data_IF_419455570471
#
_entry.id   IF_419455570471
#
_cell.length_a   1.000
_cell.length_b   1.000
_cell.length_c   1.000
_cell.angle_alpha   90.00
_cell.angle_beta   90.00
_cell.angle_gamma   90.00
#
_symmetry.space_group_name_H-M   'P 1'
#
loop_
_entity.id
_entity.type
_entity.pdbx_description
1 polymer ?
#
# COMPACT_ATOMS: atom_id res chain seq x y z
N UNK A 1 -11.06 2.32 -6.75
CA UNK A 1 -11.76 1.13 -6.52
C UNK A 1 -13.82 2.01 -7.27
N UNK A 2 -14.29 2.40 -6.50
CA UNK A 2 -14.88 3.10 -7.04
C UNK A 2 -15.55 3.56 -8.71
N UNK A 3 -14.69 4.10 -8.99
CA UNK A 3 -14.35 4.62 -10.53
C UNK A 3 -14.79 2.93 -11.54
N UNK A 4 -13.39 1.56 -10.94
CA UNK A 4 -13.98 0.61 -11.73
C UNK A 4 -15.41 -0.10 -11.80
N UNK A 5 -15.73 0.34 -10.41
CA UNK A 5 -17.30 -0.37 -10.37
C UNK A 5 -18.17 0.61 -10.78
N UNK A 6 -18.00 1.19 -11.34
CA UNK A 6 -18.69 2.57 -12.45
C UNK A 6 -18.60 2.05 -13.46
N UNK A 7 -17.54 1.81 -14.09
CA UNK A 7 -17.03 1.59 -15.56
C UNK A 7 -17.73 0.06 -15.77
N UNK A 8 -17.64 -0.91 -14.91
CA UNK A 8 -18.41 -1.99 -14.79
C UNK A 8 -17.62 -2.85 -15.60
N UNK A 9 -17.18 -2.80 -16.49
CA UNK A 9 -16.52 -4.19 -17.75
C UNK A 9 -15.54 -4.90 -16.97
N UNK A 10 -15.70 -6.71 -17.89
CA UNK A 10 -14.98 -7.26 -16.97
C UNK A 10 -13.20 -7.24 -16.49
N UNK A 11 -12.83 -6.04 -17.46
CA UNK A 11 -11.55 -5.72 -17.08
C UNK A 11 -11.29 -4.33 -16.21
N UNK A 12 -12.49 -3.46 -15.88
CA UNK A 12 -12.35 -2.83 -14.60
C UNK A 12 -13.09 -4.21 -13.29
N UNK A 13 -13.47 -4.95 -13.11
CA UNK A 13 -13.65 -5.22 -12.38
C UNK A 13 -12.79 -6.22 -12.58
N UNK A 14 -11.90 -6.83 -12.85
CA UNK A 14 -10.78 -7.46 -12.50
C UNK A 14 -9.93 -6.88 -11.89
N UNK A 15 -9.44 -5.14 -12.92
CA UNK A 15 -8.07 -4.74 -12.00
C UNK A 15 -8.81 -4.38 -10.77
N UNK A 16 -9.95 -3.89 -10.64
CA UNK A 16 -10.85 -3.67 -8.67
C UNK A 16 -10.13 -4.75 -7.99
N UNK A 17 -10.25 -6.05 -8.04
CA UNK A 17 -10.29 -7.34 -7.38
C UNK A 17 -9.22 -7.02 -7.13
N UNK A 18 -7.76 -7.17 -8.54
CA UNK A 18 -6.55 -7.35 -8.19
C UNK A 18 -6.08 -5.51 -7.10
N UNK A 19 -6.48 -4.77 -7.66
CA UNK A 19 -6.16 -3.26 -6.37
C UNK A 19 -6.58 -3.76 -5.10
N UNK A 20 -7.99 -4.24 -4.60
CA UNK A 20 -8.06 -4.67 -3.36
C UNK A 20 -7.03 -5.95 -2.82
N UNK A 21 -6.91 -6.54 -3.39
CA UNK A 21 -5.99 -7.81 -2.77
C UNK A 21 -4.53 -6.97 -2.63
N UNK A 22 -4.07 -6.40 -3.31
CA UNK A 22 -2.88 -5.18 -3.61
C UNK A 22 -2.76 -4.34 -2.08
N UNK A 23 -3.99 -3.72 -2.02
CA UNK A 23 -4.07 -2.48 -0.85
C UNK A 23 -4.36 -3.45 0.71
N UNK A 24 -5.26 -4.93 0.45
CA UNK A 24 -5.32 -5.50 1.68
C UNK A 24 -3.96 -5.68 2.14
N UNK A 25 -3.12 -6.04 1.40
CA UNK A 25 -1.60 -6.56 1.72
C UNK A 25 -0.81 -5.36 2.40
N UNK A 26 -0.37 -4.71 1.46
CA UNK A 26 -0.71 -3.19 1.94
C UNK A 26 -0.79 -2.60 2.94
N UNK A 27 -2.15 -2.34 3.45
CA UNK A 27 -2.67 -2.08 4.74
C UNK A 27 -2.25 -2.97 5.85
N UNK A 28 -2.15 -4.17 5.49
CA UNK A 28 -2.01 -5.27 6.46
C UNK A 28 -0.08 -4.79 6.93
N UNK A 29 0.04 -4.78 6.06
CA UNK A 29 1.76 -4.77 6.51
C UNK A 29 1.82 -3.11 7.11
N UNK A 30 1.42 -2.23 6.30
CA UNK A 30 1.66 -0.88 7.73
C UNK A 30 1.05 -1.16 8.76
N UNK A 31 -0.15 -1.30 8.77
CA UNK A 31 -0.61 -1.73 10.53
C UNK A 31 0.04 -2.53 11.05
N UNK A 32 0.26 -3.29 10.83
CA UNK A 32 1.43 -4.64 11.48
C UNK A 32 2.92 -3.81 11.78
N UNK A 33 3.16 -2.86 11.10
CA UNK A 33 4.62 -1.91 12.00
C UNK A 33 4.02 -0.80 12.47
N UNK A 34 2.91 -0.30 12.61
CA UNK A 34 2.52 0.32 13.48
C UNK A 34 1.88 -0.13 15.16
N UNK A 35 1.47 -1.31 14.72
CA UNK A 35 1.57 -2.06 16.05
C UNK A 35 2.45 -2.56 16.40
N UNK A 36 3.32 -2.98 16.29
CA UNK A 36 4.78 -3.26 16.48
C UNK A 36 5.33 -2.49 17.08
N UNK A 37 5.27 -1.16 16.85
CA UNK A 37 5.65 0.18 17.11
C UNK A 37 5.50 0.23 19.07
N UNK A 38 4.40 0.55 18.66
CA UNK A 38 3.52 1.14 19.67
C UNK A 38 2.95 -0.23 20.77
N UNK A 39 3.12 -1.77 20.69
CA UNK A 39 2.58 -2.91 21.28
C UNK A 39 1.51 -2.81 21.99
N UNK A 40 0.53 -1.85 20.83
CA UNK A 40 -1.51 -2.20 20.80
C UNK A 40 -1.72 -0.49 21.85
N UNK A 41 -0.42 0.30 22.19
CA UNK A 41 -1.12 1.61 22.01
C UNK A 41 -1.53 1.91 20.57
N UNK A 42 -2.57 3.13 20.59
CA UNK A 42 -3.23 3.68 19.46
C UNK A 42 -1.88 4.75 19.32
N UNK A 43 -1.28 4.89 18.00
CA UNK A 43 -0.78 6.21 17.50
C UNK A 43 -1.86 7.49 17.36
N UNK A 44 -1.26 8.28 18.20
CA UNK A 44 -2.44 9.49 17.88
C UNK A 44 -1.75 10.61 16.99
N UNK A 45 -0.53 10.85 16.76
CA UNK A 45 0.35 11.94 15.83
C UNK A 45 1.48 11.28 14.90
N UNK A 46 1.97 12.35 14.03
CA UNK A 46 2.87 12.01 13.23
C UNK A 46 4.14 12.15 14.00
N UNK A 47 4.00 12.71 14.91
CA UNK A 47 5.28 12.86 16.87
C UNK A 47 5.87 11.47 16.74
N UNK A 48 4.71 11.07 17.25
CA UNK A 48 5.07 9.18 17.05
C UNK A 48 5.90 8.47 16.74
N UNK A 49 5.94 8.80 15.59
CA UNK A 49 6.80 8.14 14.27
C UNK A 49 8.41 8.94 14.46
N UNK A 50 8.83 9.97 14.91
CA UNK A 50 9.82 10.23 14.59
C UNK A 50 11.27 9.49 15.18
N UNK A 51 12.50 9.42 14.25
CA UNK A 51 13.62 8.37 14.38
C UNK A 51 13.52 7.52 14.54
N UNK A 52 11.95 6.59 13.97
CA UNK A 52 11.75 5.37 14.08
C UNK A 52 13.16 4.52 13.02
N UNK A 53 13.69 4.88 11.84
CA UNK A 53 14.35 4.11 11.12
C UNK A 53 15.53 3.99 11.60
N UNK A 54 15.90 4.75 13.18
CA UNK A 54 17.18 4.83 13.73
C UNK A 54 17.42 3.48 14.71
N UNK A 55 15.85 3.37 15.03
CA UNK A 55 15.94 2.32 16.61
C UNK A 55 15.64 0.71 15.72
N UNK A 56 14.34 0.77 14.47
CA UNK A 56 14.26 -0.24 13.62
C UNK A 56 14.29 -0.23 12.22
N UNK A 57 14.93 -0.39 11.77
CA UNK A 57 15.83 0.41 10.07
C UNK A 57 14.83 -1.05 9.52
N UNK A 58 14.76 -1.98 9.57
CA UNK A 58 13.99 -2.71 8.41
C UNK A 58 12.25 -3.16 8.59
N UNK A 59 12.20 -2.30 10.21
CA UNK A 59 10.61 -2.37 10.14
C UNK A 59 10.14 -0.55 9.17
N UNK A 60 11.09 0.14 9.72
CA UNK A 60 11.21 1.48 9.04
C UNK A 60 10.92 1.22 7.58
N UNK A 61 12.52 0.68 6.71
CA UNK A 61 12.08 -0.04 5.43
C UNK A 61 10.69 -0.58 5.12
N UNK A 62 10.04 -1.38 5.55
CA UNK A 62 8.64 -2.19 5.42
C UNK A 62 7.82 -1.01 5.42
N UNK A 63 7.75 -0.93 6.48
CA UNK A 63 6.56 0.77 6.28
C UNK A 63 6.83 2.09 5.18
N UNK A 64 7.90 2.27 4.71
CA UNK A 64 8.40 2.94 3.38
C UNK A 64 7.71 2.25 2.54
N UNK A 65 8.43 0.82 1.91
CA UNK A 65 7.39 0.34 1.05
C UNK A 65 6.26 0.18 1.18
N UNK A 66 5.70 -0.06 1.94
CA UNK A 66 3.84 0.15 1.80
C UNK A 66 3.40 1.45 1.67
N UNK A 67 3.79 2.08 1.78
CA UNK A 67 3.67 3.74 1.83
C UNK A 67 3.90 4.16 0.05
N UNK A 68 5.25 3.71 0.12
CA UNK A 68 5.34 3.40 -1.65
C UNK A 68 4.57 3.20 -2.91
N UNK A 69 3.69 1.72 -2.46
CA UNK A 69 3.10 1.05 -2.90
C UNK A 69 2.13 1.53 -3.08
N UNK A 70 1.44 2.46 -2.07
CA UNK A 70 0.20 3.61 -2.11
C UNK A 70 0.62 4.48 -3.03
N UNK A 71 1.80 5.09 -2.90
CA UNK A 71 1.90 6.09 -4.19
C UNK A 71 1.56 5.90 -5.04
N UNK A 72 1.84 4.78 -5.59
CA UNK A 72 2.36 3.83 -6.96
C UNK A 72 3.20 3.67 -7.94
N UNK A 73 3.72 3.46 -6.93
CA UNK A 73 5.65 2.90 -7.66
C UNK A 73 5.53 1.89 -8.48
N UNK A 74 6.26 2.03 -9.62
CA UNK A 74 6.35 0.83 -10.37
C UNK A 74 7.12 -0.32 -9.46
N UNK A 75 6.79 -1.49 -10.29
CA UNK A 75 6.96 -2.37 -9.15
C UNK A 75 5.95 -3.13 -7.99
N UNK A 76 5.25 -2.29 -7.76
CA UNK A 76 4.08 -2.86 -6.19
C UNK A 76 2.95 -3.01 -7.08
N UNK A 77 2.23 -3.97 -6.56
CA UNK A 77 0.73 -4.27 -6.74
C UNK A 77 0.20 -2.93 -6.75
N UNK A 78 0.35 -2.49 -5.87
CA UNK A 78 -0.85 -0.57 -5.74
C UNK A 78 -0.63 -0.41 -7.23
N UNK A 79 0.57 -0.16 -7.90
CA UNK A 79 0.80 0.21 -9.50
C UNK A 79 -0.24 -0.39 -10.33
N UNK A 80 -0.04 -1.58 -10.50
CA UNK A 80 -0.56 -2.32 -11.49
C UNK A 80 -2.31 -2.16 -11.34
N UNK A 81 -2.94 -2.43 -9.73
CA UNK A 81 -4.16 -2.49 -9.53
C UNK A 81 -4.62 -1.15 -10.15
N UNK A 82 -3.73 0.52 -9.79
CA UNK A 82 -4.20 1.50 -10.43
C UNK A 82 -4.53 1.78 -12.04
N UNK A 83 -3.37 1.21 -12.63
CA UNK A 83 -2.94 1.60 -14.28
C UNK A 83 -4.21 0.73 -14.66
N UNK A 84 -4.42 -0.76 -13.90
CA UNK A 84 -6.00 -1.44 -15.16
C UNK A 84 -6.39 -0.48 -14.56
N UNK A 85 -7.08 0.06 -13.14
CA UNK A 85 -8.43 0.87 -12.92
C UNK A 85 -8.47 2.14 -14.03
N UNK A 86 -7.16 2.68 -14.32
CA UNK A 86 -7.20 3.92 -15.06
C UNK A 86 -7.61 3.51 -16.76
N UNK A 87 -6.62 2.77 -17.23
CA UNK A 87 -7.05 1.67 -18.32
C UNK A 87 -8.26 1.35 -18.47
N UNK A 88 -9.26 0.39 -18.09
CA UNK A 88 -10.40 0.08 -17.81
C UNK A 88 -11.39 1.56 -18.35
N UNK A 89 -10.88 2.39 -17.09
CA UNK A 89 -11.89 3.62 -17.21
C UNK A 89 -11.52 4.70 -18.41
N UNK A 90 -10.54 4.68 -19.04
CA UNK A 90 -10.41 5.50 -20.31
C UNK A 90 -10.75 4.55 -21.87
N UNK A 91 -10.82 2.97 -21.44
CA UNK A 91 -11.29 2.10 -22.50
C UNK A 91 -12.74 3.08 -22.86
N UNK A 92 -13.32 3.12 -21.97
CA UNK A 92 -14.81 3.41 -22.00
C UNK A 92 -15.03 4.97 -21.85
N UNK A 93 -14.25 5.70 -22.10
CA UNK A 93 -14.47 7.06 -22.28
C UNK A 93 -14.46 7.51 -20.68
N UNK A 94 -14.53 7.12 -19.77
CA UNK A 94 -14.44 7.83 -18.42
C UNK A 94 -12.99 8.71 -18.24
N UNK A 95 -12.93 9.75 -19.00
CA UNK A 95 -11.88 10.55 -18.69
C UNK A 95 -12.02 11.58 -17.91
N UNK A 96 -12.65 12.04 -17.77
CA UNK A 96 -13.28 13.21 -16.35
C UNK A 96 -12.95 12.48 -14.57
N UNK A 97 -13.23 11.26 -15.10
CA UNK A 97 -13.10 10.15 -14.20
C UNK A 97 -11.70 10.12 -13.76
N UNK A 98 -10.83 9.16 -14.95
CA UNK A 98 -9.52 8.84 -14.91
C UNK A 98 -8.95 10.45 -14.62
N UNK A 99 -9.15 11.43 -14.79
CA UNK A 99 -8.25 12.59 -14.35
C UNK A 99 -8.50 12.92 -13.23
N UNK A 100 -9.70 13.18 -12.24
CA UNK A 100 -9.75 13.16 -10.84
C UNK A 100 -9.01 12.35 -10.01
N UNK A 101 -9.26 11.25 -10.54
CA UNK A 101 -9.02 10.00 -9.80
C UNK A 101 -6.98 9.70 -9.75
N UNK A 102 -6.55 10.45 -11.06
CA UNK A 102 -4.84 10.55 -11.02
C UNK A 102 -4.68 11.44 -10.49
N UNK A 103 -5.15 13.14 -10.55
CA UNK A 103 -4.93 14.15 -9.70
C UNK A 103 -5.05 13.93 -8.14
N UNK A 104 -5.83 13.20 -7.65
CA UNK A 104 -6.35 12.49 -5.83
C UNK A 104 -5.10 11.91 -6.04
N UNK A 105 -4.35 10.76 -6.96
CA UNK A 105 -3.16 9.64 -6.42
C UNK A 105 -2.28 10.75 -6.39
N UNK A 106 -2.15 12.03 -6.98
CA UNK A 106 -1.03 12.57 -7.16
C UNK A 106 -0.82 13.56 -5.79
N UNK A 107 -1.83 13.92 -4.92
CA UNK A 107 -1.87 14.52 -3.92
C UNK A 107 -2.11 13.61 -2.87
N UNK A 108 -1.91 12.20 -3.07
CA UNK A 108 -1.59 11.61 -2.24
C UNK A 108 0.01 11.40 -1.52
N UNK A 109 0.66 11.73 -2.25
CA UNK A 109 1.91 11.73 -2.26
C UNK A 109 2.41 12.64 -1.16
N UNK A 110 2.08 13.57 -0.93
CA UNK A 110 1.74 14.59 0.32
C UNK A 110 2.37 13.96 1.83
N UNK A 111 1.16 13.14 1.31
CA UNK A 111 0.75 12.78 3.03
C UNK A 111 1.45 11.18 3.28
N UNK A 112 1.66 9.95 1.85
CA UNK A 112 2.70 9.68 2.27
C UNK A 112 3.79 9.23 2.63
N UNK A 113 4.39 10.80 1.53
CA UNK A 113 5.96 10.77 2.26
C UNK A 113 5.80 11.29 3.19
N UNK A 114 4.98 12.53 3.62
CA UNK A 114 5.45 13.01 5.01
C UNK A 114 5.49 11.47 6.18
N UNK A 115 4.61 10.31 6.42
CA UNK A 115 5.26 9.43 7.09
C UNK A 115 6.29 8.98 6.71
N UNK A 116 7.17 8.87 5.42
CA UNK A 116 8.78 7.89 5.73
C UNK A 116 9.52 9.20 6.02
N UNK A 117 8.92 10.67 5.35
CA UNK A 117 10.05 11.67 6.15
C UNK A 117 9.92 12.02 7.86
N UNK A 118 8.93 11.96 8.63
CA UNK A 118 8.66 11.23 9.75
C UNK A 118 9.56 10.51 10.23
N UNK A 119 9.73 9.30 9.54
CA UNK A 119 10.64 8.17 10.22
C UNK A 119 11.91 8.42 10.23
N UNK A 120 12.59 9.06 9.11
CA UNK A 120 14.03 9.14 8.96
C UNK A 120 14.71 10.44 9.26
N UNK A 121 13.79 11.68 8.72
CA UNK A 121 14.45 13.18 8.99
C UNK A 121 14.33 13.49 9.78
N UNK A 122 13.24 13.20 11.07
CA UNK A 122 13.11 14.13 11.72
C UNK A 122 13.47 13.26 12.93
N UNK A 123 14.08 14.21 14.19
CA UNK A 123 15.01 13.66 15.42
C UNK A 123 13.78 13.14 16.23
N UNK A 124 13.80 11.58 16.34
CA UNK A 124 13.25 11.78 17.64
C UNK A 124 13.24 11.98 19.36
N UNK A 125 12.38 11.96 20.30
CA UNK A 125 12.87 12.62 21.52
C UNK A 125 13.45 11.02 22.20
N UNK A 126 14.68 11.63 22.76
CA UNK A 126 15.41 11.09 23.38
C UNK A 126 14.69 9.75 24.60
N UNK A 127 13.28 10.36 25.11
CA UNK A 127 12.73 9.71 26.02
C UNK A 127 11.53 8.69 25.02
N UNK A 128 11.72 8.35 24.06
CA UNK A 128 11.33 6.99 22.96
C UNK A 128 11.68 5.88 23.72
N UNK A 129 11.51 5.05 24.98
CA UNK A 129 11.22 4.21 25.35
C UNK A 129 11.84 3.03 24.60
N UNK A 130 13.52 3.30 25.03
CA UNK A 130 14.61 2.32 24.49
C UNK A 130 14.28 0.59 24.52
N UNK A 131 14.06 0.18 23.50
CA UNK A 131 14.52 -1.30 22.61
C UNK A 131 13.58 -1.75 23.41
N UNK A 132 12.51 -2.38 23.32
CA UNK A 132 12.24 -3.96 23.23
C UNK A 132 12.10 -4.68 21.60
N UNK A 133 13.13 -6.17 21.91
CA UNK A 133 13.20 -6.64 20.63
C UNK A 133 11.56 -6.78 19.94
N UNK A 134 11.31 -6.10 18.60
CA UNK A 134 9.94 -6.38 17.95
C UNK A 134 9.56 -7.49 18.42
N UNK A 135 8.42 -8.30 18.22
CA UNK A 135 7.90 -9.89 18.14
C UNK A 135 8.74 -10.37 16.77
N UNK A 136 9.05 -10.99 16.62
CA UNK A 136 9.89 -12.04 15.47
C UNK A 136 8.80 -12.79 14.89
N UNK A 137 7.64 -12.97 15.56
CA UNK A 137 6.78 -14.03 14.60
C UNK A 137 6.17 -12.67 13.65
N UNK A 138 5.70 -11.23 14.36
CA UNK A 138 4.95 -10.14 13.91
C UNK A 138 5.61 -9.68 12.88
N UNK A 139 7.10 -9.21 13.28
CA UNK A 139 8.45 -8.62 12.31
C UNK A 139 8.47 -9.61 10.68
N UNK A 140 7.90 -10.67 11.12
CA UNK A 140 8.48 -11.92 10.27
C UNK A 140 6.95 -11.76 9.15
N UNK A 141 5.86 -11.48 9.85
CA UNK A 141 4.43 -11.09 9.02
C UNK A 141 4.64 -10.21 8.19
N UNK A 142 5.01 -8.87 8.68
CA UNK A 142 5.36 -7.30 8.17
C UNK A 142 6.63 -7.99 6.59
N UNK A 143 7.31 -8.41 7.02
CA UNK A 143 8.43 -9.30 5.87
C UNK A 143 7.38 -9.84 5.16
N UNK A 144 6.59 -11.11 5.37
CA UNK A 144 5.92 -11.59 3.56
C UNK A 144 5.11 -10.16 3.69
N UNK A 145 4.15 -9.54 4.22
CA UNK A 145 3.64 -7.94 3.17
C UNK A 145 4.81 -7.15 2.13
N UNK A 146 5.88 -7.14 2.75
CA UNK A 146 6.57 -6.50 1.90
C UNK A 146 6.86 -7.50 0.60
N UNK A 147 7.37 -8.87 1.27
CA UNK A 147 7.26 -9.94 -0.22
C UNK A 147 6.32 -9.87 -1.02
N UNK A 148 5.16 -10.01 -0.34
CA UNK A 148 3.68 -10.16 -1.11
C UNK A 148 3.59 -9.23 -2.09
N UNK A 149 4.05 -7.80 -1.78
CA UNK A 149 3.73 -6.50 -2.19
C UNK A 149 4.19 -5.92 -3.38
N UNK A 150 5.72 -6.57 -3.29
CA UNK A 150 6.51 -7.02 -4.89
C UNK A 150 6.08 -7.65 -5.37
N UNK A 151 6.17 -9.54 -5.33
CA UNK A 151 5.65 -10.39 -5.91
C UNK A 151 4.65 -9.71 -6.62
N UNK A 152 3.52 -9.44 -5.99
CA UNK A 152 2.37 -8.94 -7.23
C UNK A 152 2.17 -7.39 -7.99
N UNK A 153 3.78 -7.24 -7.50
CA UNK A 153 4.14 -5.99 -8.66
C UNK A 153 5.33 -6.48 -9.82
N UNK A 154 5.70 -7.60 -9.43
CA UNK A 154 6.39 -7.90 -10.66
C UNK A 154 5.99 -9.01 -11.11
N UNK A 155 5.10 -10.21 -10.84
CA UNK A 155 4.37 -11.10 -11.26
C UNK A 155 2.88 -11.05 -11.71
N UNK A 156 2.15 -10.03 -11.56
CA UNK A 156 0.92 -9.60 -11.74
C UNK A 156 0.05 -10.34 -12.92
N UNK A 157 0.51 -11.16 -13.33
CA UNK A 157 -0.35 -11.86 -14.54
C UNK A 157 -0.29 -13.24 -14.03
N UNK A 158 -0.08 -13.89 -12.89
CA UNK A 158 0.14 -14.88 -12.10
C UNK A 158 -1.48 -15.05 -11.19
N UNK A 159 -2.04 -13.55 -10.98
CA UNK A 159 -2.90 -13.31 -10.28
C UNK A 159 -4.06 -12.49 -11.01
N UNK A 160 -3.93 -11.78 -11.77
CA UNK A 160 -5.05 -11.21 -12.57
C UNK A 160 -5.23 -12.71 -13.75
N UNK A 161 -4.77 -13.50 -14.37
CA UNK A 161 -5.21 -14.70 -15.05
C UNK A 161 -6.56 -15.36 -13.63
N UNK A 162 -6.37 -15.45 -12.50
CA UNK A 162 -7.16 -16.00 -11.76
C UNK A 162 -8.02 -15.33 -11.60
N UNK A 163 -8.02 -13.85 -11.32
CA UNK A 163 -9.20 -12.79 -10.74
C UNK A 163 -9.94 -13.02 -12.64
N UNK A 164 -9.02 -12.65 -13.56
CA UNK A 164 -10.20 -13.05 -14.37
C UNK A 164 -11.22 -13.84 -14.83
N UNK A 165 -10.62 -15.38 -14.96
CA UNK A 165 -11.12 -16.32 -14.61
C UNK A 165 -12.25 -16.52 -13.48
N UNK A 166 -12.34 -15.79 -12.42
CA UNK A 166 -13.40 -16.27 -11.52
C UNK A 166 -14.05 -14.94 -11.92
N UNK A 167 -13.77 -14.15 -12.43
CA UNK A 167 -15.20 -12.71 -13.07
C UNK A 167 -15.46 -13.12 -13.98
N UNK A 168 -15.19 -13.85 -15.13
CA UNK A 168 -16.24 -14.40 -16.42
C UNK A 168 -17.14 -15.62 -15.29
N UNK A 169 -16.85 -16.26 -14.32
CA UNK A 169 -17.62 -17.34 -13.92
C UNK A 169 -18.64 -16.32 -12.97
N UNK A 170 -18.44 -15.25 -12.78
CA UNK A 170 -19.97 -14.51 -12.07
C UNK A 170 -20.54 -13.43 -13.00
N UNK A 171 -20.32 -13.66 -14.32
CA UNK A 171 -20.90 -12.59 -15.48
C UNK A 171 -21.16 -13.65 -16.80
#
# INVERSE_FOLDING_TARGET
MMVAIAVGTTAAIGSVLFYALAYAVVSTGAFGVLTIRNRGRILETYEDLHGYARTNPMLALGMSLMMLSLIGLPLTGGFVGKLGIFGAALDDDWILLTVVAVLNSALSVYYYLRVIACMYLRVGKETSTVIETPPRLASFGVGLTVFATLYLGIFPDDFLILINESVRSLL
#
